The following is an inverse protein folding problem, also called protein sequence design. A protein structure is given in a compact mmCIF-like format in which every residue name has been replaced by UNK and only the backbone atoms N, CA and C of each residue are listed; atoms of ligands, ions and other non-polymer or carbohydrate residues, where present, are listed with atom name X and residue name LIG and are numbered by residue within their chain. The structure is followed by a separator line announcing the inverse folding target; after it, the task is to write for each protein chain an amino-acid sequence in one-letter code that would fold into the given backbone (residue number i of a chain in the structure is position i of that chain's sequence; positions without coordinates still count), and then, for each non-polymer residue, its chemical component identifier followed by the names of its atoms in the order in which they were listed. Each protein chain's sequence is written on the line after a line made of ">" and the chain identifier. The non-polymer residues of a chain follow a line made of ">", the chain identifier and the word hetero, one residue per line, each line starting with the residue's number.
data_IF_098981043859
#
_entry.id   IF_098981043859
#
_cell.length_a   1.000
_cell.length_b   1.000
_cell.length_c   1.000
_cell.angle_alpha   90.00
_cell.angle_beta   90.00
_cell.angle_gamma   90.00
#
_symmetry.space_group_name_H-M   'P 1'
#
loop_
_entity.id
_entity.type
_entity.pdbx_description
1 polymer ?
#
# COMPACT_ATOMS: atom_id res chain seq x y z
N UNK A 1 12.64 15.64 -90.01
CA UNK A 1 11.75 13.79 -89.82
C UNK A 1 10.71 14.00 -88.82
N UNK A 2 9.04 13.58 -89.17
CA UNK A 2 7.78 13.68 -89.25
C UNK A 2 7.58 12.59 -87.95
N UNK A 3 7.10 12.98 -86.85
CA UNK A 3 5.73 12.30 -86.53
C UNK A 3 5.51 12.63 -84.67
N UNK A 4 4.57 13.75 -85.19
CA UNK A 4 2.98 13.20 -83.72
C UNK A 4 2.85 12.20 -82.78
N UNK A 5 2.18 12.63 -81.66
CA UNK A 5 1.60 12.97 -81.64
C UNK A 5 1.27 13.76 -80.28
N UNK A 6 -0.13 14.92 -80.62
CA UNK A 6 -0.95 15.31 -79.19
C UNK A 6 -1.59 14.46 -78.65
N UNK A 7 -2.31 13.96 -77.53
CA UNK A 7 -3.70 13.95 -76.52
C UNK A 7 -3.69 14.40 -75.34
N UNK A 8 -4.40 15.66 -75.28
CA UNK A 8 -5.00 16.23 -73.99
C UNK A 8 -5.77 15.17 -73.24
N UNK A 9 -5.87 15.35 -71.70
CA UNK A 9 -7.21 15.39 -70.60
C UNK A 9 -6.62 15.45 -69.51
N UNK A 10 -7.16 16.69 -68.60
CA UNK A 10 -7.43 16.78 -67.30
C UNK A 10 -8.18 15.70 -66.86
N UNK A 11 -7.83 15.46 -65.47
CA UNK A 11 -8.95 15.28 -64.32
C UNK A 11 -8.09 14.66 -63.10
N UNK A 12 -7.91 15.33 -62.26
CA UNK A 12 -8.76 16.07 -60.96
C UNK A 12 -9.51 14.90 -60.24
N UNK A 13 -8.93 15.49 -58.87
CA UNK A 13 -9.23 14.59 -58.17
C UNK A 13 -9.30 13.21 -57.60
N UNK A 14 -8.86 12.37 -57.04
CA UNK A 14 -9.54 12.16 -55.72
C UNK A 14 -7.83 11.50 -54.61
N UNK A 15 -7.86 12.90 -53.59
CA UNK A 15 -7.43 12.50 -52.02
C UNK A 15 -7.38 11.46 -51.26
N UNK A 16 -6.89 10.16 -51.27
CA UNK A 16 -6.37 8.95 -50.35
C UNK A 16 -4.86 9.13 -49.36
N UNK A 17 -5.77 10.12 -48.85
CA UNK A 17 -4.91 10.26 -47.24
C UNK A 17 -4.98 8.69 -46.29
N UNK A 18 -3.99 7.52 -47.56
CA UNK A 18 -4.19 6.77 -46.28
C UNK A 18 -3.29 7.14 -45.27
N UNK A 19 -3.80 7.92 -44.19
CA UNK A 19 -3.34 7.81 -42.61
C UNK A 19 -3.49 6.62 -42.10
N UNK A 20 -2.36 5.69 -42.22
CA UNK A 20 -2.31 4.35 -41.36
C UNK A 20 -2.67 5.04 -40.29
N UNK A 21 -3.54 4.98 -39.63
CA UNK A 21 -3.54 4.53 -38.37
C UNK A 21 -2.94 3.59 -38.02
N UNK A 22 -1.41 3.30 -37.79
CA UNK A 22 -0.86 2.64 -37.10
C UNK A 22 -0.76 3.01 -35.70
N UNK A 23 -1.64 1.93 -35.10
CA UNK A 23 -1.40 1.62 -33.78
C UNK A 23 0.05 1.39 -32.94
N UNK A 24 0.77 2.38 -32.82
CA UNK A 24 1.93 2.32 -32.32
C UNK A 24 1.53 1.83 -31.04
N UNK A 25 1.35 0.43 -30.62
CA UNK A 25 1.35 0.50 -29.57
C UNK A 25 2.58 1.05 -28.87
N UNK A 26 2.40 1.77 -28.25
CA UNK A 26 3.39 2.62 -27.17
C UNK A 26 3.96 1.30 -26.04
N UNK A 27 4.82 0.62 -26.67
CA UNK A 27 5.93 -0.49 -26.19
C UNK A 27 6.64 0.66 -25.66
N UNK A 28 6.31 0.82 -24.31
CA UNK A 28 6.81 1.49 -23.30
C UNK A 28 8.30 1.13 -23.41
N UNK A 29 9.33 1.92 -23.52
CA UNK A 29 10.79 1.22 -23.72
C UNK A 29 10.98 0.29 -22.06
N UNK A 30 11.53 -0.95 -22.11
CA UNK A 30 11.79 -1.69 -20.97
C UNK A 30 12.82 -1.13 -20.13
N UNK A 31 12.50 0.33 -19.85
CA UNK A 31 13.39 0.82 -18.58
C UNK A 31 13.38 -0.04 -17.37
N UNK A 32 14.52 -0.24 -17.02
CA UNK A 32 14.84 -1.03 -15.88
C UNK A 32 13.97 -0.85 -14.80
N UNK A 33 12.89 -1.53 -14.32
CA UNK A 33 11.88 -1.56 -13.08
C UNK A 33 13.11 -1.89 -11.46
N UNK A 34 13.54 -0.75 -11.34
CA UNK A 34 14.04 -0.90 -9.95
C UNK A 34 13.35 -1.38 -9.05
N UNK A 35 13.22 -2.49 -8.57
CA UNK A 35 13.01 -3.52 -7.50
C UNK A 35 12.74 -2.19 -6.34
N UNK A 36 12.39 -1.83 -5.60
CA UNK A 36 12.47 -1.01 -4.30
C UNK A 36 12.24 -1.93 -3.30
N UNK A 37 11.60 -3.27 -3.47
CA UNK A 37 11.66 -4.30 -2.09
C UNK A 37 12.99 -4.98 -2.42
N UNK A 38 13.73 -4.87 -3.19
CA UNK A 38 15.41 -5.24 -3.46
C UNK A 38 16.15 -4.23 -2.56
N UNK A 39 15.94 -3.32 -3.42
CA UNK A 39 16.17 -2.29 -2.20
C UNK A 39 16.40 -1.92 -1.08
N UNK A 40 15.14 -2.64 -0.44
CA UNK A 40 14.54 -2.36 0.97
C UNK A 40 15.24 -3.75 1.89
N UNK A 41 15.49 -4.30 1.17
CA UNK A 41 16.25 -5.51 1.69
C UNK A 41 17.69 -5.54 1.89
N UNK A 42 18.36 -4.86 0.90
CA UNK A 42 19.78 -4.34 0.85
C UNK A 42 19.83 -3.18 1.87
N UNK A 43 19.00 -2.46 2.36
CA UNK A 43 18.79 -1.38 3.13
C UNK A 43 19.07 -2.35 4.77
N UNK A 44 17.46 -3.28 4.60
CA UNK A 44 18.15 -4.20 5.61
C UNK A 44 19.43 -4.48 6.36
N UNK A 45 19.90 -5.12 5.49
CA UNK A 45 21.32 -5.82 5.43
C UNK A 45 22.23 -4.69 5.90
N UNK A 46 22.02 -3.87 5.95
CA UNK A 46 23.33 -2.80 6.04
C UNK A 46 23.69 -2.79 7.56
N UNK A 47 23.20 -3.26 8.24
CA UNK A 47 23.73 -3.33 9.71
C UNK A 47 23.11 -4.80 10.69
N UNK A 48 23.77 -4.59 11.86
CA UNK A 48 23.11 -6.15 12.63
C UNK A 48 21.40 -5.38 13.02
N UNK A 49 21.50 -4.27 13.40
CA UNK A 49 20.46 -3.54 14.42
C UNK A 49 18.93 -3.95 13.24
N UNK A 50 19.23 -3.63 12.31
CA UNK A 50 17.90 -3.90 10.71
C UNK A 50 17.99 -4.96 10.45
N UNK A 51 19.20 -5.59 10.62
CA UNK A 51 19.38 -7.39 10.01
C UNK A 51 18.47 -8.15 11.07
N UNK A 52 18.00 -7.77 12.40
CA UNK A 52 18.06 -8.68 13.27
C UNK A 52 16.49 -8.67 13.85
N UNK A 53 15.69 -7.75 12.83
CA UNK A 53 14.54 -7.73 12.55
C UNK A 53 13.49 -8.84 12.48
N UNK A 54 12.44 -8.93 12.16
CA UNK A 54 11.70 -10.33 11.89
C UNK A 54 10.52 -9.25 10.24
N UNK A 55 10.31 -10.17 9.28
CA UNK A 55 8.93 -10.00 8.71
C UNK A 55 7.89 -10.23 9.24
N UNK A 56 7.12 -9.32 9.38
CA UNK A 56 6.01 -9.19 9.76
C UNK A 56 4.84 -8.67 9.34
N UNK A 57 3.79 -9.32 9.18
CA UNK A 57 2.07 -9.75 8.31
C UNK A 57 2.56 -9.90 6.75
N UNK A 58 2.79 -11.43 6.76
CA UNK A 58 2.36 -11.93 5.69
C UNK A 58 0.83 -12.09 5.34
N UNK A 59 0.26 -11.08 4.52
CA UNK A 59 -1.18 -11.33 4.28
C UNK A 59 -1.44 -12.90 3.64
N UNK A 60 -2.54 -13.08 3.96
CA UNK A 60 -2.74 -14.98 3.33
C UNK A 60 -3.84 -14.56 2.37
N UNK A 61 -4.15 -13.27 1.47
CA UNK A 61 -4.96 -12.90 1.11
C UNK A 61 -4.69 -11.92 -0.37
N UNK A 62 -5.10 -12.09 -0.91
CA UNK A 62 -4.61 -10.99 -2.27
C UNK A 62 -5.41 -9.89 -2.06
N UNK A 63 -4.75 -8.89 -2.33
CA UNK A 63 -3.27 -8.32 -2.65
C UNK A 63 -2.37 -8.61 -2.00
N UNK A 64 -2.39 -8.56 -0.84
CA UNK A 64 -1.74 -8.46 0.19
C UNK A 64 -0.47 -9.53 0.58
N UNK A 65 -1.13 -10.58 -0.44
CA UNK A 65 0.04 -12.05 -0.10
C UNK A 65 1.25 -12.10 -1.08
N UNK A 66 0.67 -11.44 -2.51
CA UNK A 66 1.10 -10.91 -3.55
C UNK A 66 2.02 -9.73 -3.39
N UNK A 67 1.93 -8.45 -3.38
CA UNK A 67 2.54 -7.56 -3.54
C UNK A 67 2.98 -6.53 -1.70
N UNK A 68 2.83 -7.22 -1.05
CA UNK A 68 3.15 -6.46 0.10
C UNK A 68 4.26 -6.93 0.71
N UNK A 69 5.23 -6.58 1.32
CA UNK A 69 6.10 -7.30 2.44
C UNK A 69 6.40 -6.29 3.80
N UNK A 70 6.19 -6.49 4.82
CA UNK A 70 5.83 -6.02 6.16
C UNK A 70 7.58 -6.58 6.82
N UNK A 71 8.36 -5.60 7.31
CA UNK A 71 9.58 -5.61 8.24
C UNK A 71 9.61 -4.63 9.69
N UNK A 72 10.03 -5.35 10.37
CA UNK A 72 10.51 -4.54 11.90
C UNK A 72 11.60 -5.30 12.57
N UNK A 73 12.08 -4.14 13.24
CA UNK A 73 13.08 -4.21 13.95
C UNK A 73 13.54 -3.14 15.25
N UNK A 74 14.26 -3.64 16.08
CA UNK A 74 14.36 -2.89 17.19
C UNK A 74 15.54 -1.61 17.27
N UNK A 75 14.82 -0.41 17.40
CA UNK A 75 16.33 0.32 16.93
C UNK A 75 17.27 0.49 18.32
N UNK A 76 18.43 0.74 18.22
CA UNK A 76 19.26 0.93 19.23
C UNK A 76 19.01 2.28 20.25
N UNK A 77 18.28 3.20 19.54
CA UNK A 77 17.98 4.64 19.94
C UNK A 77 17.24 5.25 19.36
N UNK A 78 16.11 6.22 20.11
CA UNK A 78 15.04 7.18 19.18
C UNK A 78 16.23 7.94 18.38
N UNK A 79 17.62 8.49 18.34
CA UNK A 79 18.17 9.62 17.25
C UNK A 79 18.71 8.19 16.57
N UNK A 80 18.76 7.18 16.32
CA UNK A 80 18.82 5.54 15.30
C UNK A 80 17.79 5.60 14.44
N UNK A 81 16.64 5.49 14.97
CA UNK A 81 15.21 5.37 14.42
C UNK A 81 14.74 6.61 13.57
N UNK A 82 15.33 7.69 13.91
CA UNK A 82 15.18 9.14 12.71
C UNK A 82 16.14 8.74 11.74
N UNK A 83 16.99 8.97 12.42
CA UNK A 83 18.22 7.95 11.08
C UNK A 83 17.54 7.33 10.14
N UNK A 84 17.15 6.37 10.12
CA UNK A 84 17.27 5.18 9.96
C UNK A 84 16.25 5.73 8.94
N UNK A 85 14.69 6.32 9.24
CA UNK A 85 13.53 6.59 8.31
C UNK A 85 14.33 7.66 7.94
N UNK A 86 15.00 8.66 7.55
CA UNK A 86 15.33 9.86 6.81
C UNK A 86 16.00 9.64 5.80
N UNK A 87 17.16 7.86 5.89
CA UNK A 87 17.70 7.21 4.82
C UNK A 87 16.97 6.26 4.48
N UNK A 88 15.99 5.89 4.61
CA UNK A 88 14.95 4.99 3.75
C UNK A 88 14.41 5.75 2.78
N UNK A 89 13.95 6.77 3.52
CA UNK A 89 12.86 7.90 2.40
C UNK A 89 13.31 8.24 1.23
N UNK A 90 14.97 8.54 1.47
CA UNK A 90 15.61 9.12 0.42
C UNK A 90 16.07 7.90 -0.18
N UNK A 91 16.23 6.87 -0.10
CA UNK A 91 16.17 5.69 -0.83
C UNK A 91 15.48 5.58 -1.27
N UNK A 92 13.30 5.29 -0.70
CA UNK A 92 12.90 5.37 -1.87
C UNK A 92 12.78 6.72 -3.08
N UNK A 93 12.82 8.23 -2.53
CA UNK A 93 13.48 8.91 -3.48
C UNK A 93 13.98 7.95 -4.71
N UNK A 94 15.38 8.13 -4.33
CA UNK A 94 16.76 7.73 -5.30
C UNK A 94 15.96 6.67 -6.32
N UNK A 95 15.31 5.38 -5.60
CA UNK A 95 14.77 4.62 -6.36
C UNK A 95 13.38 5.03 -7.23
N UNK A 96 12.82 5.61 -6.81
CA UNK A 96 11.80 6.75 -7.25
C UNK A 96 11.90 7.29 -8.90
N UNK A 97 12.99 7.78 -8.78
CA UNK A 97 13.55 8.86 -10.07
C UNK A 97 14.32 8.25 -10.51
N UNK A 98 14.93 6.68 -10.22
CA UNK A 98 15.49 6.16 -10.92
C UNK A 98 14.65 5.43 -12.34
N UNK A 99 13.58 4.53 -11.34
CA UNK A 99 12.04 4.58 -12.42
C UNK A 99 11.76 5.80 -13.18
N UNK A 100 12.11 6.98 -12.92
CA UNK A 100 11.40 7.67 -13.96
C UNK A 100 10.23 8.59 -12.94
N UNK A 101 9.86 8.10 -11.59
CA UNK A 101 8.74 8.10 -11.02
C UNK A 101 8.78 9.71 -10.16
N UNK A 102 7.71 9.91 -9.56
CA UNK A 102 7.73 11.06 -8.87
C UNK A 102 6.84 10.47 -7.33
N UNK A 103 7.60 10.67 -6.38
CA UNK A 103 7.39 10.66 -4.90
C UNK A 103 6.14 10.98 -4.45
N UNK A 104 4.74 11.23 -4.17
CA UNK A 104 3.81 11.59 -3.61
C UNK A 104 3.43 10.99 -2.43
N UNK A 105 3.43 12.04 -1.62
CA UNK A 105 3.25 11.82 0.03
C UNK A 105 1.55 11.97 0.19
N UNK A 106 1.11 10.31 0.76
CA UNK A 106 -0.35 10.11 0.94
C UNK A 106 -0.40 9.75 2.73
N UNK A 107 -1.73 9.82 3.17
CA UNK A 107 -1.42 9.61 4.34
C UNK A 107 -1.62 8.24 4.71
N UNK A 108 -1.54 7.38 3.91
CA UNK A 108 -1.46 5.80 4.00
C UNK A 108 0.02 5.41 3.90
N UNK A 109 0.87 6.03 3.06
CA UNK A 109 2.01 5.92 2.05
C UNK A 109 3.14 6.91 1.47
N UNK A 110 3.83 6.82 1.20
CA UNK A 110 4.97 7.68 0.22
C UNK A 110 4.51 6.83 -1.05
N UNK A 111 4.09 7.35 -2.30
CA UNK A 111 3.48 5.95 -3.57
C UNK A 111 4.92 6.83 -4.25
N UNK A 112 5.52 6.41 -5.25
CA UNK A 112 5.82 6.46 -6.37
C UNK A 112 4.70 6.07 -7.21
N UNK A 113 4.76 7.05 -8.23
CA UNK A 113 3.87 7.67 -9.35
C UNK A 113 4.45 7.83 -10.60
N UNK A 114 3.69 7.12 -12.11
CA UNK A 114 4.06 7.82 -13.03
C UNK A 114 2.89 8.66 -13.34
N UNK A 115 3.07 9.92 -13.75
CA UNK A 115 2.34 11.00 -14.73
C UNK A 115 1.53 11.48 -13.17
N UNK A 116 2.62 11.89 -12.05
CA UNK A 116 1.53 12.22 -11.37
C UNK A 116 0.78 13.73 -11.67
N UNK A 117 -0.45 13.85 -10.89
CA UNK A 117 -1.37 14.88 -10.73
C UNK A 117 -1.84 15.13 -12.28
N UNK A 118 -2.07 13.61 -12.64
CA UNK A 118 -2.92 13.67 -14.05
C UNK A 118 -3.84 12.36 -14.17
N UNK A 119 -4.79 12.45 -14.95
CA UNK A 119 -5.76 11.17 -15.04
C UNK A 119 -5.04 9.93 -15.44
N UNK A 120 -3.79 9.88 -15.94
CA UNK A 120 -3.07 8.90 -16.53
C UNK A 120 -2.07 8.28 -15.76
N UNK A 121 -1.71 8.84 -13.91
CA UNK A 121 -1.20 8.15 -12.84
C UNK A 121 -1.43 7.24 -12.38
N UNK A 122 -0.20 6.80 -12.77
CA UNK A 122 -0.12 5.10 -11.91
C UNK A 122 0.72 5.03 -10.69
N UNK A 123 0.56 3.68 -10.22
CA UNK A 123 1.55 3.46 -8.99
C UNK A 123 3.03 2.18 -9.68
N UNK A 124 3.83 2.98 -9.12
CA UNK A 124 4.97 2.16 -9.16
C UNK A 124 5.17 1.09 -7.91
N UNK A 125 5.31 1.40 -6.34
CA UNK A 125 5.62 1.15 -5.46
C UNK A 125 5.27 2.08 -4.22
N UNK A 126 4.92 1.69 -3.12
CA UNK A 126 4.35 2.12 -1.95
C UNK A 126 5.80 2.13 -1.09
N UNK A 127 6.21 2.94 -0.38
CA UNK A 127 7.46 2.97 1.32
C UNK A 127 6.55 3.62 1.98
N UNK A 128 6.37 2.97 3.20
CA UNK A 128 6.48 3.02 4.37
C UNK A 128 7.22 3.39 5.60
N UNK A 129 7.87 3.92 5.89
CA UNK A 129 8.35 3.42 7.57
C UNK A 129 7.76 4.54 8.62
N UNK A 130 7.73 3.69 10.00
CA UNK A 130 7.52 4.46 10.92
C UNK A 130 7.99 3.66 11.92
N UNK A 131 8.53 4.67 12.83
CA UNK A 131 9.39 4.26 14.54
C UNK A 131 7.61 4.82 15.57
N UNK A 132 7.46 3.90 15.85
CA UNK A 132 6.55 3.68 17.22
C UNK A 132 6.97 3.43 18.63
N UNK A 133 6.58 4.81 19.56
CA UNK A 133 6.96 4.58 21.00
C UNK A 133 5.44 3.44 21.32
N UNK A 134 4.70 2.91 20.18
CA UNK A 134 3.83 1.87 20.41
C UNK A 134 4.33 0.60 20.83
N UNK A 135 4.14 -0.34 22.24
CA UNK A 135 5.54 -1.21 22.70
C UNK A 135 6.52 -0.75 22.77
N UNK A 136 7.11 0.15 23.07
CA UNK A 136 8.93 0.35 23.46
C UNK A 136 9.30 -0.61 24.64
N UNK A 137 8.40 -1.18 25.52
CA UNK A 137 8.40 -1.67 26.24
C UNK A 137 9.36 -2.94 25.62
N UNK A 138 8.85 -3.52 24.87
CA UNK A 138 9.69 -4.47 24.37
C UNK A 138 11.22 -4.64 23.74
N UNK A 139 11.73 -2.71 23.17
CA UNK A 139 12.55 -3.14 23.18
C UNK A 139 13.69 -2.11 23.54
N UNK A 140 14.14 -2.84 24.50
CA UNK A 140 15.13 -2.24 25.98
C UNK A 140 16.05 -0.93 25.72
N UNK A 141 16.49 -0.80 24.03
CA UNK A 141 17.30 0.08 24.27
C UNK A 141 16.49 1.46 23.11
N UNK A 142 15.58 1.32 22.59
CA UNK A 142 14.91 2.57 21.99
C UNK A 142 13.41 1.77 21.16
N UNK A 143 13.28 2.60 20.08
CA UNK A 143 11.44 2.18 19.62
C UNK A 143 11.90 1.23 18.44
N UNK A 144 10.84 0.56 18.56
CA UNK A 144 10.25 -0.40 17.42
C UNK A 144 10.22 0.41 15.74
N UNK A 145 10.78 -0.06 14.57
CA UNK A 145 10.74 0.52 13.75
C UNK A 145 10.09 -0.04 12.88
N UNK A 146 9.13 -0.11 11.77
CA UNK A 146 8.06 -0.85 11.31
C UNK A 146 8.28 0.02 9.50
N UNK A 147 9.24 -1.25 8.71
CA UNK A 147 8.87 -0.62 7.21
C UNK A 147 7.70 -1.73 6.49
N UNK A 148 7.56 -1.32 5.43
CA UNK A 148 6.30 -1.61 4.57
C UNK A 148 6.93 -1.28 3.31
N UNK A 149 6.40 -2.10 2.48
CA UNK A 149 6.83 -2.24 0.81
C UNK A 149 5.47 -2.79 0.31
N UNK A 150 5.07 -2.05 -0.90
CA UNK A 150 4.01 -2.22 -1.87
C UNK A 150 4.38 -2.02 -3.17
N UNK A 151 4.46 -3.26 -3.40
CA UNK A 151 5.18 -3.10 -5.04
C UNK A 151 4.32 -3.99 -6.15
N UNK A 152 4.46 -3.66 -7.24
CA UNK A 152 3.97 -5.00 -7.98
C UNK A 152 5.06 -5.44 -8.98
N UNK A 153 5.35 -6.36 -8.60
CA UNK A 153 6.64 -7.80 -9.37
C UNK A 153 6.33 -7.56 -11.17
N UNK A 154 5.23 -8.20 -11.30
CA UNK A 154 4.88 -8.96 -12.57
C UNK A 154 2.93 -8.64 -12.62
N UNK A 155 2.25 -8.28 -12.30
CA UNK A 155 1.13 -7.93 -12.61
C UNK A 155 0.82 -7.08 -13.86
N UNK A 156 -0.53 -7.17 -15.14
CA UNK A 156 -0.62 -6.57 -16.05
C UNK A 156 -1.42 -5.01 -14.91
N UNK A 157 -0.69 -3.87 -15.79
CA UNK A 157 -1.19 -2.20 -14.74
C UNK A 157 -2.00 -2.05 -14.40
N UNK A 158 -3.55 -2.49 -14.72
CA UNK A 158 -4.89 -2.24 -14.60
C UNK A 158 -4.67 -3.22 -13.29
N UNK A 159 -4.64 -4.47 -13.38
CA UNK A 159 -4.89 -5.34 -12.47
C UNK A 159 -4.03 -4.33 -11.18
N UNK A 160 -2.33 -4.24 -11.07
CA UNK A 160 -2.07 -3.54 -10.41
C UNK A 160 -2.49 -2.45 -9.29
N UNK A 161 -2.81 -1.26 -10.66
CA UNK A 161 -3.55 -0.12 -10.22
C UNK A 161 -5.34 -0.64 -8.80
N UNK A 162 -5.70 -1.38 -9.48
CA UNK A 162 -6.70 -2.28 -8.40
C UNK A 162 -6.62 -2.77 -6.96
N UNK A 163 -5.36 -3.59 -7.33
CA UNK A 163 -4.62 -3.95 -5.89
C UNK A 163 -3.99 -2.73 -5.19
N UNK A 164 -3.70 -2.09 -5.87
CA UNK A 164 -2.57 -1.05 -5.10
C UNK A 164 -3.84 -0.12 -3.99
N UNK A 165 -4.65 -0.10 -5.03
CA UNK A 165 -6.08 0.74 -4.37
C UNK A 165 -6.53 0.11 -3.15
N UNK A 166 -6.67 -1.54 -3.59
CA UNK A 166 -7.20 -2.20 -1.94
C UNK A 166 -6.09 -1.92 -0.75
N UNK A 167 -4.53 -1.54 -1.06
CA UNK A 167 -3.38 -1.97 -0.58
C UNK A 167 -3.42 -0.46 0.37
N UNK A 168 -3.98 0.88 -0.50
CA UNK A 168 -4.38 2.34 0.27
C UNK A 168 -3.64 3.02 -0.76
N UNK A 169 -3.28 2.80 -1.97
CA UNK A 169 -3.17 3.98 -2.79
C UNK A 169 -4.63 4.83 -3.31
N UNK A 170 -4.31 5.97 -3.09
CA UNK A 170 -5.10 7.15 -3.64
C UNK A 170 -4.98 7.39 -5.41
N UNK A 171 -5.58 7.20 -5.96
CA UNK A 171 -5.63 7.86 -7.31
C UNK A 171 -5.75 9.22 -7.65
N UNK A 172 -4.88 9.64 -7.97
CA UNK A 172 -5.00 11.26 -8.57
C UNK A 172 -6.66 11.76 -8.71
N UNK A 173 -7.06 12.51 -7.93
CA UNK A 173 -8.06 13.28 -7.94
C UNK A 173 -8.19 14.36 -7.34
N UNK A 174 -8.76 15.93 -7.78
CA UNK A 174 -9.25 16.88 -7.06
C UNK A 174 -9.15 17.29 -5.80
N UNK A 175 -9.60 16.13 -4.88
CA UNK A 175 -9.99 16.44 -3.92
C UNK A 175 -9.10 15.42 -3.43
N UNK A 176 -7.91 14.83 -3.69
CA UNK A 176 -6.77 13.71 -3.26
C UNK A 176 -6.20 15.18 -2.14
N UNK A 177 -5.81 14.17 -0.83
CA UNK A 177 -5.08 15.26 -0.28
C UNK A 177 -3.45 14.48 -0.26
N UNK A 178 -2.80 15.51 -0.23
CA UNK A 178 -1.29 15.31 -0.22
C UNK A 178 -0.56 15.49 0.69
N UNK A 179 0.32 15.01 1.58
CA UNK A 179 1.15 15.76 2.54
C UNK A 179 2.21 16.38 2.36
N UNK A 180 2.69 17.73 3.23
CA UNK A 180 3.65 18.20 2.35
C UNK A 180 5.15 17.64 3.04
N UNK A 181 6.09 17.60 2.58
CA UNK A 181 7.49 17.15 2.59
C UNK A 181 7.93 18.29 3.42
N UNK A 182 7.61 19.49 3.79
CA UNK A 182 8.18 20.70 4.76
C UNK A 182 7.35 20.23 5.95
N UNK A 183 6.68 19.29 6.39
CA UNK A 183 6.43 18.79 8.07
C UNK A 183 7.93 18.02 8.26
N UNK A 184 8.88 18.81 9.27
CA UNK A 184 9.88 17.95 9.51
C UNK A 184 9.49 15.99 10.19
N UNK A 185 8.59 15.21 9.57
CA UNK A 185 7.96 15.13 10.19
C UNK A 185 7.22 13.67 9.06
N UNK A 186 8.00 13.19 7.83
CA UNK A 186 7.66 12.12 7.01
C UNK A 186 7.39 10.82 7.94
N UNK A 187 8.26 11.26 9.36
CA UNK A 187 8.06 10.28 10.67
C UNK A 187 6.74 10.39 10.97
N UNK A 188 6.27 11.26 11.68
CA UNK A 188 4.96 11.68 12.42
C UNK A 188 3.68 11.45 11.47
N UNK A 189 3.87 12.00 10.29
CA UNK A 189 2.84 11.66 9.03
C UNK A 189 1.98 10.15 9.33
N UNK A 190 2.95 9.11 9.85
CA UNK A 190 2.84 7.76 9.82
C UNK A 190 2.96 7.34 11.13
N UNK A 191 3.20 7.69 12.22
CA UNK A 191 3.04 7.33 13.75
C UNK A 191 1.56 7.82 14.16
N UNK A 192 1.38 8.44 13.65
CA UNK A 192 -0.50 8.37 13.40
C UNK A 192 -0.96 7.71 12.70
N UNK A 193 -1.09 6.53 12.77
CA UNK A 193 -1.89 5.39 12.02
C UNK A 193 -3.11 6.58 10.87
N UNK A 194 -2.89 6.01 9.72
CA UNK A 194 -4.00 6.68 8.54
C UNK A 194 -5.44 7.09 9.74
N UNK A 195 -6.09 8.55 9.70
CA UNK A 195 -7.38 8.60 9.81
C UNK A 195 -8.00 7.51 9.00
N UNK A 196 -8.60 6.54 9.67
CA UNK A 196 -9.66 5.87 8.93
C UNK A 196 -10.66 6.83 8.20
N UNK A 197 -10.34 8.06 7.30
CA UNK A 197 -11.24 8.24 6.88
C UNK A 197 -11.49 7.37 5.61
N UNK A 198 -12.47 6.60 6.23
CA UNK A 198 -12.91 5.47 5.30
C UNK A 198 -12.90 5.46 3.92
N UNK A 199 -11.94 5.00 3.20
CA UNK A 199 -11.51 5.13 1.69
C UNK A 199 -13.01 4.09 1.93
N UNK A 200 -13.40 4.07 0.77
CA UNK A 200 -14.78 3.27 0.05
C UNK A 200 -14.03 1.64 -0.16
N UNK A 201 -14.66 1.07 1.30
CA UNK A 201 -14.22 -0.26 1.62
C UNK A 201 -14.73 -1.12 0.41
N UNK A 202 -13.85 -1.72 -0.56
CA UNK A 202 -14.04 -2.34 -1.42
C UNK A 202 -14.36 -4.08 -1.18
N UNK A 203 -14.87 -4.57 -1.66
CA UNK A 203 -15.28 -5.69 -1.06
C UNK A 203 -13.90 -6.59 -1.69
N UNK A 204 -12.86 -7.81 -0.71
CA UNK A 204 -11.99 -8.23 -1.37
C UNK A 204 -12.62 -9.52 -0.68
N UNK A 205 -11.78 -10.81 -1.61
CA UNK A 205 -11.56 -11.69 -1.36
C UNK A 205 -11.67 -12.23 -0.10
N UNK A 206 -10.75 -11.71 1.12
CA UNK A 206 -10.64 -11.75 2.39
C UNK A 206 -12.50 -11.65 2.99
N UNK A 207 -13.09 -10.14 2.49
CA UNK A 207 -14.12 -9.93 3.22
C UNK A 207 -15.69 -11.11 2.86
N UNK A 208 -15.44 -11.40 1.35
CA UNK A 208 -15.91 -12.67 1.02
C UNK A 208 -15.83 -13.94 1.74
N UNK A 209 -14.90 -14.12 1.98
CA UNK A 209 -14.06 -15.23 2.83
C UNK A 209 -14.82 -15.03 3.75
N UNK A 210 -14.27 -14.21 4.72
CA UNK A 210 -15.20 -13.73 6.36
C UNK A 210 -16.72 -13.95 6.26
N UNK A 211 -17.21 -13.34 4.99
CA UNK A 211 -18.88 -13.52 5.03
C UNK A 211 -19.16 -14.82 4.76
N UNK A 212 -18.68 -15.42 3.94
CA UNK A 212 -19.23 -16.51 3.46
C UNK A 212 -18.82 -18.13 4.92
N UNK A 213 -17.76 -17.79 5.52
CA UNK A 213 -17.24 -19.06 6.20
C UNK A 213 -17.55 -18.52 8.11
N UNK A 214 -18.84 -19.14 8.49
CA UNK A 214 -18.72 -19.51 10.33
C UNK A 214 -18.11 -20.35 10.53
N UNK A 215 -17.40 -19.46 11.42
CA UNK A 215 -16.66 -20.51 12.82
C UNK A 215 -14.68 -19.96 12.41
N UNK A 216 -15.11 -19.25 11.10
CA UNK A 216 -13.70 -18.62 10.99
C UNK A 216 -12.98 -17.41 12.22
N UNK A 217 -12.08 -17.44 12.27
CA UNK A 217 -10.88 -16.85 13.64
C UNK A 217 -10.86 -15.44 12.79
N UNK A 218 -11.29 -14.09 13.35
CA UNK A 218 -11.86 -12.81 12.42
C UNK A 218 -11.57 -11.51 13.41
N UNK A 219 -10.62 -10.66 13.16
CA UNK A 219 -10.00 -9.43 14.15
C UNK A 219 -10.58 -8.09 13.12
N UNK A 220 -11.00 -7.29 14.75
CA UNK A 220 -11.09 -5.82 13.77
C UNK A 220 -10.46 -5.03 14.60
N UNK A 221 -9.62 -3.96 14.04
CA UNK A 221 -8.75 -3.01 14.31
C UNK A 221 -9.68 -1.85 14.40
N UNK A 222 -9.30 -1.03 16.10
CA UNK A 222 -10.65 0.46 16.30
C UNK A 222 -9.54 1.18 16.69
N UNK A 223 -9.40 2.30 16.40
CA UNK A 223 -8.41 3.25 16.87
C UNK A 223 -9.49 4.57 17.52
N UNK A 224 -9.50 4.61 18.74
CA UNK A 224 -10.45 5.67 19.49
C UNK A 224 -9.33 6.69 18.83
N UNK A 225 -10.46 8.29 18.61
CA UNK A 225 -10.36 9.86 17.92
C UNK A 225 -9.22 10.13 19.09
N UNK A 226 -7.97 10.71 18.76
CA UNK A 226 -6.96 11.06 20.39
C UNK A 226 -6.24 10.16 21.11
N UNK A 227 -6.50 8.84 21.08
CA UNK A 227 -5.31 7.98 21.30
C UNK A 227 -4.43 7.38 20.54
N UNK A 228 -3.41 7.31 20.95
CA UNK A 228 -1.55 7.03 20.66
C UNK A 228 -2.13 5.54 20.06
N UNK A 229 -2.80 4.57 20.92
CA UNK A 229 -2.89 3.22 20.81
C UNK A 229 -4.40 2.74 20.65
N UNK A 230 -4.46 2.23 19.39
CA UNK A 230 -5.59 1.27 19.33
C UNK A 230 -6.13 0.01 19.85
N UNK A 231 -7.26 -0.62 19.44
CA UNK A 231 -6.94 -1.78 19.95
C UNK A 231 -7.75 -2.90 19.16
N UNK A 232 -7.47 -4.27 19.06
CA UNK A 232 -7.79 -5.69 18.36
C UNK A 232 -8.71 -6.27 18.82
N UNK A 233 -9.89 -6.07 18.62
CA UNK A 233 -10.57 -7.26 19.30
C UNK A 233 -10.84 -8.65 18.20
N UNK A 234 -10.63 -9.73 18.86
CA UNK A 234 -10.34 -11.27 18.17
C UNK A 234 -11.95 -11.90 18.14
N UNK A 235 -11.95 -12.60 17.85
CA UNK A 235 -13.40 -13.63 17.49
C UNK A 235 -13.69 -14.27 16.47
N UNK A 236 -14.81 -14.69 17.02
CA UNK A 236 -15.30 -16.14 15.88
C UNK A 236 -16.40 -15.65 14.84
N UNK A 237 -16.56 -15.92 13.58
CA UNK A 237 -17.61 -15.38 12.87
C UNK A 237 -18.63 -16.03 13.17
N UNK A 238 -20.22 -15.92 13.79
CA UNK A 238 -20.92 -16.63 13.93
C UNK A 238 -22.53 -16.46 12.91
N UNK A 239 -22.34 -15.47 12.38
CA UNK A 239 -23.52 -14.81 11.32
C UNK A 239 -23.20 -13.99 10.20
N UNK A 240 -23.72 -13.99 9.11
CA UNK A 240 -23.40 -13.00 8.05
C UNK A 240 -25.09 -12.78 7.29
N UNK A 241 -24.95 -11.81 7.25
CA UNK A 241 -26.40 -10.94 6.93
C UNK A 241 -25.96 -9.51 6.28
N UNK A 242 -26.47 -8.91 4.71
CA UNK A 242 -26.82 -7.62 4.38
C UNK A 242 -25.31 -7.18 4.37
N UNK A 243 -24.27 -7.79 4.20
CA UNK A 243 -22.67 -7.18 4.07
C UNK A 243 -22.01 -7.09 5.42
N UNK A 244 -22.64 -7.43 6.19
CA UNK A 244 -22.00 -7.70 7.89
C UNK A 244 -22.15 -8.93 8.27
N UNK A 245 -21.13 -8.83 9.35
CA UNK A 245 -21.20 -9.85 9.95
C UNK A 245 -20.89 -9.86 11.59
N UNK A 246 -21.56 -10.66 12.23
CA UNK A 246 -21.30 -10.51 13.76
C UNK A 246 -20.79 -11.47 14.38
N UNK A 247 -19.72 -11.30 14.96
CA UNK A 247 -18.27 -11.99 15.63
C UNK A 247 -19.05 -12.14 17.31
N UNK A 248 -18.32 -13.09 17.71
CA UNK A 248 -18.30 -13.58 18.68
C UNK A 248 -17.13 -12.81 19.54
N UNK A 249 -16.41 -11.90 19.92
CA UNK A 249 -15.14 -11.73 20.69
C UNK A 249 -14.78 -11.90 21.72
N UNK A 250 -13.54 -12.76 21.68
CA UNK A 250 -13.79 -13.29 23.57
C UNK A 250 -12.12 -12.64 23.85
N UNK A 251 -11.41 -12.09 22.85
CA UNK A 251 -10.24 -11.08 23.16
C UNK A 251 -10.23 -9.78 22.87
N UNK A 252 -9.40 -9.11 23.30
CA UNK A 252 -8.87 -7.33 22.87
C UNK A 252 -7.62 -7.83 23.66
N UNK A 253 -6.73 -6.82 22.31
CA UNK A 253 -5.29 -6.86 22.26
C UNK A 253 -4.90 -5.53 22.20
N UNK A 254 -3.92 -5.01 22.78
CA UNK A 254 -3.39 -3.73 22.64
C UNK A 254 -2.78 -3.20 21.14
N UNK A 255 -3.19 -2.33 20.84
CA UNK A 255 -3.19 -2.09 19.26
C UNK A 255 -3.16 -2.96 18.44
N UNK A 256 -2.61 -2.74 16.94
CA UNK A 256 -3.46 -3.38 15.57
C UNK A 256 -2.11 -4.44 15.56
N UNK A 257 -2.47 -6.15 15.95
CA UNK A 257 -2.39 -6.93 16.10
C UNK A 257 -1.51 -7.42 14.66
N UNK A 258 -2.03 -6.98 13.48
CA UNK A 258 -1.13 -6.99 11.88
C UNK A 258 0.51 -6.64 12.49
N UNK A 259 0.40 -5.51 13.13
CA UNK A 259 1.40 -4.96 13.67
C UNK A 259 1.71 -4.86 15.18
N UNK A 260 1.53 -5.61 15.66
CA UNK A 260 2.07 -5.67 17.11
C UNK A 260 2.90 -6.96 16.75
N UNK A 261 4.04 -6.25 17.88
CA UNK A 261 5.32 -6.96 18.33
C UNK A 261 5.20 -8.43 19.25
N UNK A 262 4.39 -8.25 19.61
CA UNK A 262 3.64 -9.38 20.72
C UNK A 262 2.27 -9.15 20.99
N UNK A 263 1.50 -9.82 20.99
CA UNK A 263 0.12 -10.09 21.45
C UNK A 263 -0.54 -9.65 23.01
N UNK A 264 -0.14 -8.94 23.13
CA UNK A 264 -0.62 -7.78 24.38
C UNK A 264 -2.33 -8.19 25.10
N UNK A 265 -2.49 -9.04 25.37
CA UNK A 265 -4.09 -8.92 25.67
C UNK A 265 -4.58 -7.83 26.95
N UNK A 266 -5.83 -6.92 26.65
CA UNK A 266 -6.03 -6.29 27.39
C UNK A 266 -7.09 -6.47 28.34
N UNK A 267 -7.51 -6.68 29.65
CA UNK A 267 -8.63 -6.69 30.21
C UNK A 267 -10.03 -6.33 29.76
N UNK A 268 -10.81 -7.14 29.41
CA UNK A 268 -12.30 -6.64 28.50
C UNK A 268 -13.39 -7.34 29.32
N UNK A 269 -14.45 -7.66 28.74
CA UNK A 269 -15.39 -8.63 28.66
C UNK A 269 -15.17 -10.41 28.27
N UNK A 270 -15.40 -11.29 29.32
CA UNK A 270 -14.94 -12.78 28.56
C UNK A 270 -16.04 -12.58 27.23
N UNK A 271 -16.66 -12.23 26.99
CA UNK A 271 -17.56 -12.81 25.33
C UNK A 271 -18.20 -11.58 25.25
N UNK A 272 -18.45 -10.53 24.05
CA UNK A 272 -19.24 -10.02 23.51
C UNK A 272 -19.42 -10.12 21.86
N UNK A 273 -20.56 -9.76 21.62
CA UNK A 273 -20.87 -9.46 20.29
C UNK A 273 -20.53 -8.26 19.31
N UNK A 274 -19.56 -8.52 17.84
CA UNK A 274 -19.59 -7.03 17.72
C UNK A 274 -20.13 -7.62 16.45
N UNK A 275 -20.82 -6.62 15.88
CA UNK A 275 -21.49 -6.39 14.33
C UNK A 275 -21.08 -5.35 13.84
N UNK A 276 -20.11 -5.55 12.77
CA UNK A 276 -19.40 -4.90 11.66
C UNK A 276 -19.89 -5.47 9.89
N UNK A 277 -19.12 -4.44 9.08
CA UNK A 277 -18.90 -4.75 7.88
C UNK A 277 -18.55 -5.84 7.69
N UNK A 278 -18.39 -6.61 6.61
CA UNK A 278 -17.37 -8.27 6.28
C UNK A 278 -15.83 -7.12 6.15
N UNK A 279 -15.41 -6.33 5.31
CA UNK A 279 -14.56 -5.55 4.83
C UNK A 279 -13.68 -4.78 6.07
N UNK A 280 -14.49 -4.75 6.95
CA UNK A 280 -13.87 -4.42 8.55
C UNK A 280 -13.30 -4.98 9.04
N UNK A 281 -12.90 -6.56 8.83
CA UNK A 281 -12.78 -7.65 9.55
C UNK A 281 -11.55 -8.08 8.19
N UNK A 282 -10.33 -8.39 9.29
CA UNK A 282 -9.46 -9.19 8.49
C UNK A 282 -9.36 -10.80 9.28
N UNK A 283 -8.76 -11.42 8.31
CA UNK A 283 -8.43 -13.35 9.24
C UNK A 283 -7.49 -13.13 9.96
N UNK A 284 -7.78 -13.43 11.57
CA UNK A 284 -6.53 -13.70 12.21
C UNK A 284 -6.61 -14.50 14.01
N UNK A 285 -6.24 -15.98 12.89
CA UNK A 285 -6.06 -17.58 13.54
C UNK A 285 -5.22 -18.27 12.83
#
# INVERSE_FOLDING_TARGET
>A
MLKHFHFQSSIVLFILFLAGCSSTSETRPDLPEYSFLDSTKSFLELNSTRSNGAVVDKGNFYPKSAYSFSYRYCANSVQQAKNDIAEYLALAKRTCDANIGTLVHQETASWCVYNANTVEERPIFSARISSTELWADLCLDGPFVTLRVIENTNAPSNEWLGAAQILGYQPYSIHRTLISDNDVLGSTAYTSQPNVTVQPQVWTEESQFIYTNKGQTVCLFEQPKGSSLGHTYQGTVMQAYKGRVKVLATAKFKGDIRIAPALERVDWYSEAYIDAAANSWFVCG
#
